data_IF_346664541569
#
_entry.id   IF_346664541569
#
_cell.length_a   1.000
_cell.length_b   1.000
_cell.length_c   1.000
_cell.angle_alpha   90.00
_cell.angle_beta   90.00
_cell.angle_gamma   90.00
#
_symmetry.space_group_name_H-M   'P 1'
#
loop_
_entity.id
_entity.type
_entity.pdbx_description
1 polymer ?
#
# COMPACT_ATOMS: atom_id res chain seq x y z
N UNK A 1 9.33 56.96 -40.52
CA UNK A 1 10.86 56.66 -39.44
C UNK A 1 10.63 55.10 -39.08
N UNK A 2 11.16 53.61 -40.00
CA UNK A 2 10.86 52.86 -39.11
C UNK A 2 12.83 52.68 -38.83
N UNK A 3 12.78 52.51 -37.53
CA UNK A 3 14.05 52.46 -36.59
C UNK A 3 14.54 50.90 -37.27
N UNK A 4 15.42 51.09 -38.05
CA UNK A 4 16.60 49.81 -38.53
C UNK A 4 16.92 49.36 -37.18
N UNK A 5 17.01 47.94 -36.70
CA UNK A 5 16.99 47.33 -35.29
C UNK A 5 18.44 47.06 -35.69
N UNK A 6 19.29 47.35 -35.22
CA UNK A 6 20.83 47.14 -35.25
C UNK A 6 21.19 45.36 -35.73
N UNK A 7 21.86 44.98 -36.53
CA UNK A 7 21.55 43.25 -36.93
C UNK A 7 22.52 43.14 -35.70
N UNK A 8 22.65 43.27 -34.69
CA UNK A 8 23.44 42.72 -33.27
C UNK A 8 21.87 42.25 -32.21
N UNK A 9 21.08 42.84 -32.83
CA UNK A 9 20.10 42.83 -31.81
C UNK A 9 18.58 41.50 -32.33
N UNK A 10 19.29 41.35 -33.48
CA UNK A 10 18.21 39.46 -34.06
C UNK A 10 19.31 38.87 -33.59
N UNK A 11 20.49 38.87 -33.73
CA UNK A 11 21.58 37.63 -32.89
C UNK A 11 21.35 37.45 -31.85
N UNK A 12 21.49 38.09 -30.97
CA UNK A 12 20.85 38.24 -29.40
C UNK A 12 19.32 37.16 -28.98
N UNK A 13 18.61 38.12 -29.78
CA UNK A 13 17.22 37.41 -29.71
C UNK A 13 16.81 35.93 -30.19
N UNK A 14 17.84 35.96 -31.34
CA UNK A 14 17.66 34.28 -31.72
C UNK A 14 18.66 33.34 -30.66
N UNK A 15 19.87 34.03 -30.04
CA UNK A 15 20.25 32.59 -29.20
C UNK A 15 19.37 32.84 -27.75
N UNK A 16 18.40 33.95 -27.32
CA UNK A 16 17.54 34.03 -26.26
C UNK A 16 16.82 32.97 -26.62
N UNK A 17 16.10 32.77 -27.97
CA UNK A 17 14.78 32.04 -28.28
C UNK A 17 15.50 30.53 -27.92
N UNK A 18 16.81 30.51 -28.81
CA UNK A 18 17.25 29.07 -28.86
C UNK A 18 17.50 28.52 -27.09
N UNK A 19 18.02 29.37 -26.25
CA UNK A 19 18.62 29.06 -25.19
C UNK A 19 17.18 28.73 -24.31
N UNK A 20 16.10 29.06 -24.76
CA UNK A 20 14.75 28.74 -24.07
C UNK A 20 13.92 27.75 -24.56
N UNK A 21 14.21 27.17 -25.90
CA UNK A 21 14.05 26.38 -26.42
C UNK A 21 14.53 24.81 -25.96
N UNK A 22 16.28 24.82 -25.72
CA UNK A 22 16.32 24.36 -25.43
C UNK A 22 16.41 23.81 -23.90
N UNK A 23 16.27 24.89 -23.10
CA UNK A 23 15.63 25.00 -21.47
C UNK A 23 14.35 23.82 -21.66
N UNK A 24 13.38 24.05 -23.11
CA UNK A 24 12.15 23.77 -22.92
C UNK A 24 12.01 21.94 -23.17
N UNK A 25 13.78 21.38 -24.31
CA UNK A 25 13.44 20.19 -24.31
C UNK A 25 14.49 19.97 -23.13
N UNK A 26 15.15 20.23 -22.25
CA UNK A 26 15.12 19.54 -21.36
C UNK A 26 14.39 19.49 -19.92
N UNK A 27 12.82 20.07 -20.38
CA UNK A 27 12.31 19.79 -19.24
C UNK A 27 11.40 18.07 -19.53
N UNK A 28 11.99 17.56 -19.28
CA UNK A 28 11.30 15.80 -18.91
C UNK A 28 9.97 16.48 -18.84
N UNK A 29 8.77 16.02 -19.86
CA UNK A 29 7.45 16.08 -20.19
C UNK A 29 7.03 14.84 -18.56
N UNK A 30 6.79 15.75 -17.09
CA UNK A 30 6.19 15.54 -16.29
C UNK A 30 4.70 15.38 -16.49
N UNK A 31 3.80 14.41 -17.36
CA UNK A 31 2.62 14.57 -17.56
C UNK A 31 2.27 13.11 -18.11
N UNK A 32 2.25 11.90 -17.63
CA UNK A 32 1.60 10.76 -17.73
C UNK A 32 0.45 11.21 -17.54
N UNK A 33 -0.58 12.30 -18.11
CA UNK A 33 -1.44 11.67 -17.53
C UNK A 33 -2.38 11.03 -18.00
N UNK A 34 -2.94 10.15 -16.84
CA UNK A 34 -3.72 8.96 -17.45
C UNK A 34 -4.95 8.74 -16.90
N UNK A 35 -6.02 8.97 -17.78
CA UNK A 35 -7.40 8.78 -17.99
C UNK A 35 -7.32 7.14 -17.62
N UNK A 36 -7.97 7.25 -16.13
CA UNK A 36 -8.23 5.39 -16.05
C UNK A 36 -9.83 5.38 -15.83
N UNK A 37 -10.25 4.41 -16.14
CA UNK A 37 -11.66 4.12 -16.07
C UNK A 37 -12.35 5.69 -16.26
N UNK A 38 -12.49 6.34 -17.05
CA UNK A 38 -12.99 7.43 -17.61
C UNK A 38 -12.65 8.43 -16.94
N UNK A 39 -12.25 8.38 -15.60
CA UNK A 39 -11.56 9.51 -14.69
C UNK A 39 -10.20 10.13 -15.03
N UNK A 40 -10.00 11.79 -14.95
CA UNK A 40 -8.59 11.95 -15.03
C UNK A 40 -7.99 12.03 -13.95
N UNK A 41 -6.70 11.22 -14.07
CA UNK A 41 -6.11 11.11 -12.39
C UNK A 41 -4.75 11.78 -12.93
N UNK A 42 -4.27 12.77 -12.10
CA UNK A 42 -3.44 13.72 -12.76
C UNK A 42 -2.43 13.24 -11.82
N UNK A 43 -0.76 12.99 -11.99
CA UNK A 43 0.19 13.03 -11.18
C UNK A 43 1.26 12.58 -11.98
N UNK A 44 2.42 11.70 -10.80
CA UNK A 44 3.73 11.39 -11.40
C UNK A 44 4.51 10.65 -10.73
N UNK A 45 5.53 9.98 -11.34
CA UNK A 45 6.53 8.80 -10.23
C UNK A 45 7.65 9.96 -10.16
N UNK A 46 8.52 10.17 -9.38
CA UNK A 46 9.79 10.49 -8.97
C UNK A 46 10.41 9.49 -8.60
N UNK A 47 11.76 9.31 -9.05
CA UNK A 47 12.92 8.20 -8.51
C UNK A 47 13.60 8.92 -8.32
N UNK A 48 14.57 8.93 -7.30
CA UNK A 48 16.21 9.36 -7.02
C UNK A 48 17.08 8.42 -7.67
N UNK A 49 18.05 9.16 -7.35
CA UNK A 49 19.43 7.81 -7.76
C UNK A 49 19.48 6.95 -6.70
N UNK A 50 18.80 7.44 -5.29
CA UNK A 50 19.27 6.67 -4.31
C UNK A 50 18.29 5.89 -4.05
N UNK A 51 17.32 5.78 -4.98
CA UNK A 51 16.15 4.52 -4.72
C UNK A 51 14.77 4.82 -3.78
N UNK A 52 14.84 6.21 -3.64
CA UNK A 52 13.80 7.16 -2.88
C UNK A 52 12.95 7.56 -3.93
N UNK A 53 11.97 6.85 -3.93
CA UNK A 53 10.45 7.36 -4.42
C UNK A 53 9.51 8.40 -4.35
N UNK A 54 8.40 9.16 -4.85
CA UNK A 54 7.66 9.65 -4.54
C UNK A 54 6.49 9.46 -5.59
N UNK A 55 5.22 8.85 -5.19
CA UNK A 55 4.29 8.60 -6.38
C UNK A 55 3.22 9.31 -5.87
N UNK A 56 2.71 10.48 -7.10
CA UNK A 56 1.57 11.49 -6.57
C UNK A 56 0.39 10.54 -7.56
N UNK A 57 -0.79 10.98 -7.21
CA UNK A 57 -2.06 10.98 -7.60
C UNK A 57 -3.27 11.61 -7.41
N UNK A 58 -4.01 12.66 -8.09
CA UNK A 58 -4.80 14.02 -8.03
C UNK A 58 -6.37 13.41 -8.63
N UNK A 59 -7.13 13.58 -7.73
CA UNK A 59 -8.87 13.02 -8.21
C UNK A 59 -9.17 14.19 -7.98
N UNK A 60 -10.29 15.07 -8.94
CA UNK A 60 -11.62 15.82 -8.33
C UNK A 60 -12.22 15.36 -7.39
N UNK A 61 -13.05 14.06 -7.32
CA UNK A 61 -14.13 13.85 -6.64
C UNK A 61 -13.00 13.12 -5.60
N UNK A 62 -13.60 13.15 -3.78
CA UNK A 62 -13.14 12.18 -3.08
C UNK A 62 -13.54 10.85 -2.85
N UNK A 63 -15.12 10.28 -4.21
CA UNK A 63 -14.72 9.09 -4.22
C UNK A 63 -14.00 7.91 -5.23
N UNK A 64 -13.19 8.71 -5.88
CA UNK A 64 -12.42 8.38 -6.71
C UNK A 64 -10.77 8.29 -6.13
N UNK A 65 -10.56 8.64 -5.12
CA UNK A 65 -9.50 8.41 -4.11
C UNK A 65 -9.07 6.89 -4.43
N UNK A 66 -9.95 5.73 -4.08
CA UNK A 66 -9.02 4.40 -4.28
C UNK A 66 -8.55 4.51 -5.87
N UNK A 67 -9.33 4.71 -6.79
CA UNK A 67 -8.81 4.71 -8.24
C UNK A 67 -7.67 5.95 -8.12
N UNK A 68 -7.05 6.89 -7.84
CA UNK A 68 -6.18 7.66 -7.62
C UNK A 68 -5.46 6.71 -6.79
N UNK A 69 -5.22 5.64 -5.64
CA UNK A 69 -4.43 4.70 -5.27
C UNK A 69 -3.94 3.75 -6.20
N UNK A 70 -4.90 2.98 -7.20
CA UNK A 70 -4.46 2.42 -8.35
C UNK A 70 -3.79 2.77 -9.19
N UNK A 71 -3.80 4.00 -9.65
CA UNK A 71 -3.42 4.52 -10.67
C UNK A 71 -1.66 4.89 -10.14
N UNK A 72 -1.51 5.44 -8.67
CA UNK A 72 -0.21 5.96 -8.42
C UNK A 72 0.56 4.51 -8.64
N UNK A 73 -0.02 3.27 -7.65
CA UNK A 73 0.49 1.93 -8.01
C UNK A 73 0.75 1.86 -9.29
N UNK A 74 0.04 1.47 -10.05
CA UNK A 74 0.36 1.36 -11.48
C UNK A 74 1.56 2.13 -12.07
N UNK A 75 1.54 3.25 -11.86
CA UNK A 75 2.80 4.05 -12.59
C UNK A 75 3.97 3.28 -11.87
N UNK A 76 3.99 3.35 -10.50
CA UNK A 76 5.14 3.17 -9.39
C UNK A 76 5.73 2.08 -10.03
N UNK A 77 4.77 1.28 -10.01
CA UNK A 77 5.33 -0.47 -10.80
C UNK A 77 6.10 -0.67 -11.93
N UNK A 78 5.34 0.47 -12.85
CA UNK A 78 5.94 0.57 -14.20
C UNK A 78 7.40 1.24 -14.18
N UNK A 79 7.62 2.33 -13.53
CA UNK A 79 8.27 3.64 -13.22
C UNK A 79 9.49 2.36 -12.71
N UNK A 80 9.18 1.55 -11.71
CA UNK A 80 10.37 0.93 -11.14
C UNK A 80 10.75 -0.39 -11.80
N UNK A 81 9.75 -0.77 -12.90
CA UNK A 81 10.53 -2.11 -13.79
C UNK A 81 11.02 -1.50 -14.63
N UNK A 82 10.66 -0.39 -15.30
CA UNK A 82 11.37 0.25 -16.27
C UNK A 82 13.04 0.42 -16.23
N UNK A 83 13.25 1.08 -14.45
CA UNK A 83 14.38 1.11 -13.88
C UNK A 83 15.01 0.05 -13.51
N UNK A 84 14.61 -1.01 -13.90
CA UNK A 84 15.55 -2.07 -13.15
C UNK A 84 15.33 -2.22 -11.88
N UNK A 85 14.59 -1.76 -10.84
CA UNK A 85 14.48 -2.00 -9.24
C UNK A 85 13.49 -3.71 -9.43
N UNK A 86 13.79 -4.10 -8.20
CA UNK A 86 12.82 -5.61 -8.03
C UNK A 86 11.88 -5.79 -6.28
N UNK A 87 12.44 -5.12 -5.55
CA UNK A 87 11.55 -4.84 -4.11
C UNK A 87 11.64 -3.17 -3.82
N UNK A 88 10.23 -3.06 -3.09
CA UNK A 88 10.15 -2.11 -2.69
C UNK A 88 9.88 -1.43 -1.50
N UNK A 89 9.82 -0.62 -0.41
CA UNK A 89 9.51 -0.45 1.36
C UNK A 89 9.00 0.67 1.31
N UNK A 90 7.41 0.95 1.07
CA UNK A 90 6.64 1.97 1.66
C UNK A 90 6.55 2.35 2.45
N UNK A 91 6.82 3.32 2.86
CA UNK A 91 7.24 4.14 4.14
C UNK A 91 6.17 5.56 4.89
N UNK A 92 5.54 6.03 3.55
CA UNK A 92 3.82 6.66 4.20
C UNK A 92 3.35 6.21 2.80
N UNK A 93 1.59 6.81 3.35
CA UNK A 93 1.14 6.78 2.46
C UNK A 93 -0.29 8.51 3.19
N UNK A 94 -0.43 9.03 2.29
CA UNK A 94 -1.00 10.50 2.65
C UNK A 94 -1.78 10.91 2.01
N UNK A 95 -2.86 11.36 2.30
CA UNK A 95 -4.04 11.88 1.53
C UNK A 95 -4.29 13.42 2.00
N UNK A 96 -4.09 14.39 1.02
CA UNK A 96 -4.80 15.39 1.51
C UNK A 96 -5.64 16.20 0.85
N UNK A 97 -7.05 16.32 1.51
CA UNK A 97 -8.22 17.38 0.80
C UNK A 97 -7.74 18.55 1.16
N UNK A 98 -8.77 18.79 -0.18
CA UNK A 98 -8.56 20.85 -0.72
C UNK A 98 -9.44 21.10 -1.63
N UNK A 99 -9.37 21.32 -2.82
CA UNK A 99 -9.91 21.71 -4.06
C UNK A 99 -9.74 20.69 -4.80
N UNK A 100 -8.80 19.64 -4.95
CA UNK A 100 -8.60 18.70 -5.25
C UNK A 100 -8.30 17.42 -4.13
N UNK A 101 -8.30 16.05 -4.80
CA UNK A 101 -7.69 15.12 -3.54
C UNK A 101 -6.64 14.62 -3.70
N UNK A 102 -5.39 15.18 -3.29
CA UNK A 102 -4.19 14.38 -3.64
C UNK A 102 -3.70 13.28 -3.00
N UNK A 103 -3.65 12.27 -3.68
CA UNK A 103 -2.70 10.99 -2.65
C UNK A 103 -1.28 11.48 -3.04
N UNK A 104 -0.15 10.62 -2.15
CA UNK A 104 1.27 10.88 -1.89
C UNK A 104 1.34 8.95 -1.30
N UNK A 105 2.32 8.71 -2.25
CA UNK A 105 2.94 7.39 -1.72
C UNK A 105 4.26 7.60 -1.57
N UNK A 106 5.16 7.80 -0.46
CA UNK A 106 6.67 7.51 -0.42
C UNK A 106 7.37 6.57 0.11
N UNK A 107 8.47 6.18 -0.35
CA UNK A 107 9.10 5.09 0.22
C UNK A 107 10.89 4.97 -0.41
N UNK A 108 11.41 3.46 -0.35
CA UNK A 108 12.17 3.33 -0.94
C UNK A 108 12.14 2.25 -1.98
N UNK A 109 13.40 2.05 -3.34
CA UNK A 109 13.44 1.06 -4.28
C UNK A 109 14.50 0.18 -3.94
N UNK A 110 14.56 -0.87 -4.28
CA UNK A 110 16.29 -1.39 -4.55
C UNK A 110 15.91 -2.88 -5.48
N UNK A 111 17.40 -3.13 -6.00
CA UNK A 111 17.61 -3.44 -7.45
C UNK A 111 17.78 -4.91 -6.78
N UNK A 112 18.45 -5.52 -5.84
CA UNK A 112 18.73 -6.83 -4.81
C UNK A 112 18.53 -6.60 -3.82
N UNK A 113 18.31 -8.13 -3.40
CA UNK A 113 17.27 -8.36 -1.68
C UNK A 113 18.75 -7.59 -0.89
N UNK A 114 19.67 -6.65 -1.58
CA UNK A 114 20.09 -6.02 0.14
C UNK A 114 19.34 -5.49 1.28
N UNK A 115 18.12 -5.01 0.73
CA UNK A 115 17.31 -4.48 1.68
C UNK A 115 16.33 -6.05 1.86
N UNK A 116 16.60 -6.23 2.84
CA UNK A 116 16.04 -7.88 3.12
C UNK A 116 14.21 -7.20 3.88
N UNK A 117 13.78 -6.13 3.91
CA UNK A 117 12.75 -5.61 4.60
C UNK A 117 12.02 -4.88 3.72
N UNK A 118 12.21 -4.95 2.06
CA UNK A 118 11.42 -4.71 1.23
C UNK A 118 10.35 -5.60 0.96
N UNK A 119 9.03 -5.34 0.17
CA UNK A 119 8.10 -6.02 -0.34
C UNK A 119 8.59 -6.29 -1.93
N UNK A 120 8.62 -7.29 -2.44
CA UNK A 120 9.03 -7.67 -4.07
C UNK A 120 7.73 -6.77 -4.98
N UNK A 121 8.21 -5.87 -5.76
CA UNK A 121 7.46 -4.80 -6.41
C UNK A 121 5.97 -5.81 -7.14
N UNK A 122 6.08 -6.98 -7.24
CA UNK A 122 4.88 -7.64 -7.57
C UNK A 122 3.62 -7.95 -6.25
N UNK A 123 4.66 -7.45 -4.91
CA UNK A 123 3.15 -7.25 -4.07
C UNK A 123 2.98 -5.63 -3.24
N UNK A 124 3.36 -4.81 -4.52
CA UNK A 124 3.46 -3.56 -3.95
C UNK A 124 1.97 -3.25 -3.43
N UNK A 125 1.14 -3.60 -3.63
CA UNK A 125 -0.60 -3.30 -3.31
C UNK A 125 -0.30 -3.43 -1.86
N UNK A 126 0.00 -4.82 -1.34
CA UNK A 126 0.12 -5.38 0.39
C UNK A 126 1.07 -4.22 0.74
N UNK A 127 2.24 -3.52 -0.05
CA UNK A 127 3.66 -2.58 0.81
C UNK A 127 2.40 -1.56 1.23
N UNK A 128 1.70 -1.01 0.21
CA UNK A 128 0.98 0.70 -0.09
C UNK A 128 0.16 0.12 1.19
N UNK A 129 -1.03 -1.31 1.23
CA UNK A 129 -1.70 -1.30 2.49
C UNK A 129 -1.46 -1.11 3.85
N UNK A 130 0.23 -1.83 4.27
CA UNK A 130 0.84 -1.61 4.92
C UNK A 130 2.02 -1.15 5.30
N UNK A 131 2.61 0.50 5.18
CA UNK A 131 3.19 1.43 5.32
C UNK A 131 4.27 1.06 6.27
N UNK A 132 5.43 1.20 6.25
CA UNK A 132 6.25 1.09 7.19
C UNK A 132 6.23 -0.29 7.79
N UNK A 133 5.69 -1.54 7.32
CA UNK A 133 6.29 -2.36 7.60
C UNK A 133 6.77 -3.61 6.33
N UNK A 134 7.47 -4.56 7.00
CA UNK A 134 8.18 -5.50 6.32
C UNK A 134 7.60 -6.97 5.90
N UNK A 135 7.58 -7.35 4.81
CA UNK A 135 6.79 -8.90 4.56
C UNK A 135 6.78 -9.60 5.91
N UNK A 136 8.40 -9.44 6.51
CA UNK A 136 8.50 -10.56 7.39
C UNK A 136 8.11 -10.07 9.06
N UNK A 137 7.79 -8.49 8.98
CA UNK A 137 6.82 -8.53 10.46
C UNK A 137 5.63 -9.02 10.25
N UNK A 138 4.91 -9.36 8.60
CA UNK A 138 3.26 -9.84 9.07
C UNK A 138 3.79 -11.37 8.75
N UNK A 139 4.46 -12.09 8.71
CA UNK A 139 5.14 -13.31 8.54
C UNK A 139 4.09 -13.96 10.15
N UNK A 140 3.48 -14.70 10.29
CA UNK A 140 2.48 -15.11 11.25
C UNK A 140 4.02 -15.70 12.54
N UNK A 141 4.00 -15.06 13.18
CA UNK A 141 5.13 -15.55 13.74
C UNK A 141 4.50 -17.15 14.91
N UNK A 142 5.71 -17.68 14.13
CA UNK A 142 5.50 -19.02 15.16
C UNK A 142 5.14 -19.43 16.49
N UNK A 143 4.10 -20.29 16.52
CA UNK A 143 3.42 -20.45 17.83
C UNK A 143 4.80 -21.33 18.86
N UNK A 144 5.45 -20.70 19.97
CA UNK A 144 5.87 -21.43 20.66
C UNK A 144 5.59 -23.07 20.53
N UNK A 145 6.64 -24.03 19.89
CA UNK A 145 6.31 -25.15 20.13
C UNK A 145 6.19 -26.15 21.40
N UNK A 146 4.82 -26.32 22.01
CA UNK A 146 4.67 -26.59 23.08
C UNK A 146 5.91 -28.15 23.29
N UNK A 147 6.40 -27.99 24.04
CA UNK A 147 7.56 -29.41 23.85
C UNK A 147 6.48 -30.59 24.37
N UNK A 148 6.54 -31.72 23.94
CA UNK A 148 5.70 -32.61 24.53
C UNK A 148 5.96 -33.01 25.79
N UNK A 149 4.98 -32.45 26.80
CA UNK A 149 4.92 -33.12 28.00
C UNK A 149 5.45 -34.48 27.49
N UNK A 150 6.36 -35.03 28.57
CA UNK A 150 7.14 -36.40 28.85
C UNK A 150 5.83 -37.28 29.14
N UNK A 151 5.47 -38.02 28.48
CA UNK A 151 4.80 -39.09 29.53
C UNK A 151 4.37 -39.67 30.29
N UNK A 152 3.87 -39.05 31.28
CA UNK A 152 4.01 -39.51 32.54
C UNK A 152 3.65 -40.85 32.71
N UNK A 153 4.40 -42.11 33.26
CA UNK A 153 4.06 -43.88 33.10
C UNK A 153 2.67 -43.31 34.05
N UNK A 154 1.45 -44.32 33.73
CA UNK A 154 0.54 -44.92 34.09
C UNK A 154 1.19 -44.86 35.99
N UNK A 155 0.24 -44.24 36.94
CA UNK A 155 -0.04 -44.44 37.69
C UNK A 155 -0.60 -45.60 38.02
N UNK A 156 -0.34 -46.43 38.92
CA UNK A 156 -1.07 -47.97 39.74
C UNK A 156 -2.34 -47.69 40.04
N UNK A 157 -3.43 -48.23 39.78
CA UNK A 157 -4.71 -47.41 40.41
C UNK A 157 -5.09 -48.46 41.37
N UNK A 158 -5.34 -47.21 42.94
CA UNK A 158 -5.99 -48.10 43.86
C UNK A 158 -7.40 -48.36 43.76
N UNK A 159 -7.54 -50.19 44.23
CA UNK A 159 -8.62 -50.69 44.02
C UNK A 159 -9.56 -50.27 44.85
N UNK A 160 -10.42 -49.89 44.41
CA UNK A 160 -12.09 -49.34 45.56
C UNK A 160 -12.55 -50.98 45.58
N UNK A 161 -13.22 -51.06 47.20
CA UNK A 161 -14.10 -52.24 47.40
C UNK A 161 -15.34 -51.67 47.01
N UNK A 162 -16.38 -52.75 46.14
CA UNK A 162 -17.46 -52.80 45.43
C UNK A 162 -18.11 -52.73 46.50
N UNK A 163 -19.08 -51.03 46.48
CA UNK A 163 -20.36 -50.82 47.61
C UNK A 163 -21.41 -50.16 46.45
N UNK A 164 -22.78 -50.34 46.74
CA UNK A 164 -23.98 -50.64 45.78
C UNK A 164 -24.42 -48.80 45.01
N UNK A 165 -24.38 -48.86 44.26
CA UNK A 165 -24.32 -47.84 43.35
C UNK A 165 -25.81 -47.08 43.37
N UNK A 166 -25.39 -45.70 43.90
CA UNK A 166 -27.05 -45.15 43.93
C UNK A 166 -26.94 -44.07 42.66
N UNK A 167 -27.72 -43.94 41.62
CA UNK A 167 -28.24 -43.54 40.36
C UNK A 167 -27.60 -42.18 39.84
N UNK A 168 -27.25 -41.55 39.02
CA UNK A 168 -26.69 -40.33 38.68
C UNK A 168 -27.69 -39.23 38.91
N UNK A 169 -27.30 -38.04 39.47
CA UNK A 169 -28.17 -36.65 39.74
C UNK A 169 -27.45 -36.15 38.43
N UNK A 170 -28.55 -35.74 37.40
CA UNK A 170 -28.30 -35.38 36.18
C UNK A 170 -28.55 -33.46 37.03
N UNK A 171 -27.72 -33.00 36.07
CA UNK A 171 -27.62 -31.44 36.23
C UNK A 171 -27.45 -31.12 34.89
N UNK A 172 -28.43 -30.46 34.33
CA UNK A 172 -28.95 -30.02 33.33
C UNK A 172 -28.79 -28.77 33.36
N UNK A 173 -27.60 -28.09 32.00
CA UNK A 173 -27.08 -27.09 31.91
C UNK A 173 -28.29 -26.06 31.59
N UNK A 174 -28.72 -24.65 31.88
CA UNK A 174 -29.56 -23.83 31.88
C UNK A 174 -29.68 -23.00 30.40
N UNK A 175 -30.96 -22.96 29.85
CA UNK A 175 -30.70 -23.02 28.74
C UNK A 175 -30.38 -21.64 28.36
N UNK A 176 -29.41 -20.90 27.65
CA UNK A 176 -29.49 -19.51 27.10
C UNK A 176 -30.29 -19.17 26.36
N UNK A 177 -30.97 -18.34 26.49
CA UNK A 177 -32.19 -17.85 25.61
C UNK A 177 -31.78 -17.28 24.16
N UNK A 178 -32.07 -17.98 23.10
CA UNK A 178 -32.12 -17.65 21.40
C UNK A 178 -33.37 -16.40 21.48
N UNK A 179 -32.63 -15.13 21.43
CA UNK A 179 -33.21 -14.13 21.42
C UNK A 179 -34.04 -13.89 19.95
N UNK A 180 -34.75 -14.59 19.27
CA UNK A 180 -35.29 -14.37 18.54
C UNK A 180 -36.11 -12.94 18.22
N UNK A 181 -35.78 -12.07 17.04
CA UNK A 181 -36.52 -10.63 16.81
C UNK A 181 -38.15 -10.99 16.94
N UNK A 182 -38.90 -10.54 17.25
CA UNK A 182 -40.17 -10.47 16.93
C UNK A 182 -40.83 -9.65 15.75
N UNK A 183 -41.07 -9.64 15.03
CA UNK A 183 -42.04 -8.75 13.70
C UNK A 183 -43.10 -8.12 14.37
N UNK A 184 -42.77 -6.56 14.54
CA UNK A 184 -44.06 -5.53 14.62
C UNK A 184 -45.06 -5.16 13.86
N UNK A 185 -46.34 -5.41 14.87
CA UNK A 185 -47.38 -5.87 13.58
C UNK A 185 -47.46 -4.17 13.03
N UNK A 186 -47.91 -4.86 11.38
CA UNK A 186 -48.03 -3.27 10.84
C UNK A 186 -49.85 -3.06 10.82
N UNK A 187 -50.05 -1.74 11.28
CA UNK A 187 -51.01 -0.93 11.67
C UNK A 187 -51.05 0.45 11.29
#
# INVERSE_FOLDING_TARGET
MGKLIPAGGIMRILVIIATLLLAACATRPVSDNFTYKGVHVAGGVMIDEDGRFLSTATVWRADDIVLAREVAIMRLAKAADEAGYTHVAVLSVETTGGFANQLAIAGSLARDGSNDTGWPISQLEEAVANPGMTKADLAPKALPVRKPVRAVAPAETPRVPAGPVEAPVVIEAPDFISAVPKPRPIG
#
